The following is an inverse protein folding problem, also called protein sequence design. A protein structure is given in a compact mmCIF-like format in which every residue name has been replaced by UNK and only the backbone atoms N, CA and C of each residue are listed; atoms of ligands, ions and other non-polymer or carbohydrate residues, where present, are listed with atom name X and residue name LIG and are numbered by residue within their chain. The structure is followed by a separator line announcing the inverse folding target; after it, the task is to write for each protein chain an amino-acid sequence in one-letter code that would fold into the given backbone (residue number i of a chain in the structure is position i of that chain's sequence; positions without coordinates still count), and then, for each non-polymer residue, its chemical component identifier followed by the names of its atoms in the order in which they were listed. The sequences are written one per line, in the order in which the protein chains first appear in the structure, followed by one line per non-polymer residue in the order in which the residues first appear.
data_IF_306303499849
#
_entry.id   IF_306303499849
#
_cell.length_a   1.000
_cell.length_b   1.000
_cell.length_c   1.000
_cell.angle_alpha   90.00
_cell.angle_beta   90.00
_cell.angle_gamma   90.00
#
_symmetry.space_group_name_H-M   'P 1'
#
loop_
_entity.id
_entity.type
_entity.pdbx_description
1 polymer ?
#
# COMPACT_ATOMS: atom_id res chain seq x y z
N UNK A 1 -13.57 -19.94 -3.46
CA UNK A 1 -12.37 -19.06 -3.32
C UNK A 1 -13.39 -18.30 -3.14
N UNK A 2 -12.66 -17.11 -1.84
CA UNK A 2 -13.61 -15.71 -2.30
C UNK A 2 -13.57 -14.93 -3.67
N UNK A 3 -14.03 -14.31 -4.01
CA UNK A 3 -14.20 -13.26 -5.50
C UNK A 3 -14.17 -12.16 -4.54
N UNK A 4 -13.19 -10.99 -5.38
CA UNK A 4 -12.78 -9.65 -4.59
C UNK A 4 -12.83 -8.75 -5.99
N UNK A 5 -13.47 -7.84 -5.55
CA UNK A 5 -13.99 -6.83 -6.69
C UNK A 5 -12.47 -5.56 -6.25
N UNK A 6 -12.57 -4.70 -7.26
CA UNK A 6 -11.62 -3.44 -7.20
C UNK A 6 -12.85 -2.08 -7.10
N UNK A 7 -12.63 -0.97 -6.16
CA UNK A 7 -13.05 -0.08 -5.79
C UNK A 7 -12.90 0.71 -7.46
N UNK A 8 -12.11 0.62 -8.15
CA UNK A 8 -12.07 1.49 -9.06
C UNK A 8 -13.10 0.79 -10.31
N UNK A 9 -13.84 2.43 -10.68
CA UNK A 9 -14.90 2.13 -11.45
C UNK A 9 -14.24 2.20 -13.08
N UNK A 10 -14.83 2.24 -14.03
CA UNK A 10 -15.10 2.26 -15.53
C UNK A 10 -13.45 1.80 -15.83
N UNK A 11 -13.09 0.65 -15.59
CA UNK A 11 -11.96 -0.08 -16.25
C UNK A 11 -12.06 -0.78 -17.48
N UNK A 12 -11.32 0.22 -18.18
CA UNK A 12 -11.30 -0.30 -20.01
C UNK A 12 -9.92 -1.15 -20.05
N UNK A 13 -10.02 -2.40 -20.29
CA UNK A 13 -9.23 -3.47 -20.44
C UNK A 13 -7.68 -2.73 -21.74
N UNK A 14 -8.20 -1.85 -22.29
CA UNK A 14 -6.73 -1.63 -23.40
C UNK A 14 -5.96 -0.36 -22.90
N UNK A 15 -6.66 0.08 -22.02
CA UNK A 15 -5.89 1.26 -21.53
C UNK A 15 -5.09 1.40 -20.24
N UNK A 16 -5.96 0.15 -18.75
CA UNK A 16 -5.10 -0.21 -17.47
C UNK A 16 -4.91 -1.50 -17.31
N UNK A 17 -4.44 -1.43 -16.29
CA UNK A 17 -3.27 -2.37 -15.68
C UNK A 17 -4.04 -2.35 -14.28
N UNK A 18 -4.43 -3.75 -13.65
CA UNK A 18 -4.92 -3.61 -12.67
C UNK A 18 -3.98 -4.92 -11.93
N UNK A 19 -3.87 -4.52 -10.28
CA UNK A 19 -3.08 -5.45 -9.03
C UNK A 19 -3.23 -5.46 -7.87
N UNK A 20 -3.81 -6.59 -7.58
CA UNK A 20 -4.00 -6.56 -5.73
C UNK A 20 -3.28 -7.51 -4.79
N UNK A 21 -2.75 -7.37 -3.75
CA UNK A 21 -2.89 -7.60 -2.63
C UNK A 21 -4.08 -8.22 -1.75
N UNK A 22 -3.98 -10.03 -1.61
CA UNK A 22 -5.33 -9.99 -1.05
C UNK A 22 -4.48 -10.72 0.37
N UNK A 23 -5.01 -9.88 1.70
CA UNK A 23 -5.27 -11.16 3.01
C UNK A 23 -3.70 -11.03 3.75
N UNK A 24 -2.92 -9.67 2.96
CA UNK A 24 -1.73 -9.46 4.00
C UNK A 24 -1.14 -8.70 5.23
N UNK A 25 -0.51 -9.71 5.69
CA UNK A 25 -0.03 -9.00 6.94
C UNK A 25 0.69 -8.00 7.10
N UNK A 26 -0.07 -6.88 6.95
CA UNK A 26 0.54 -5.39 7.33
C UNK A 26 -0.47 -4.48 7.81
N UNK A 27 -0.31 -3.33 8.18
CA UNK A 27 -0.98 -2.57 8.97
C UNK A 27 -1.85 -2.02 7.77
N UNK A 28 -3.42 -1.86 7.75
CA UNK A 28 -3.80 -1.33 7.08
C UNK A 28 -3.56 0.58 7.47
N UNK A 29 -3.36 1.06 8.01
CA UNK A 29 -2.46 2.24 8.61
C UNK A 29 -1.78 2.56 7.97
N UNK A 30 -0.40 1.53 7.86
CA UNK A 30 0.86 2.07 6.92
C UNK A 30 0.47 2.11 5.52
N UNK A 31 -0.22 1.01 5.03
CA UNK A 31 -0.56 0.81 3.86
C UNK A 31 -1.30 1.70 2.77
N UNK A 32 -2.30 2.05 3.67
CA UNK A 32 -3.21 3.79 3.09
C UNK A 32 -2.21 4.49 2.96
N UNK A 33 -1.31 4.83 4.20
CA UNK A 33 -0.24 6.21 3.59
C UNK A 33 0.59 6.23 2.46
N UNK A 34 1.05 5.00 2.40
CA UNK A 34 1.60 3.97 1.53
C UNK A 34 0.76 4.35 0.56
N UNK A 35 -0.06 3.71 -0.06
CA UNK A 35 -0.75 3.83 -1.30
C UNK A 35 -0.97 6.05 -1.52
N UNK A 36 -1.22 6.52 -0.50
CA UNK A 36 -1.44 7.84 -0.99
C UNK A 36 -0.17 8.04 -1.23
N UNK A 37 0.61 7.89 -0.73
CA UNK A 37 2.15 8.19 -1.31
C UNK A 37 2.67 7.59 -2.95
N UNK A 38 2.32 6.79 -3.14
CA UNK A 38 2.64 6.39 -4.74
C UNK A 38 1.99 6.62 -5.48
N UNK A 39 0.28 7.03 -5.40
CA UNK A 39 -0.46 7.73 -5.96
C UNK A 39 -0.05 8.85 -7.08
N UNK A 40 -0.44 8.57 -8.54
CA UNK A 40 0.10 9.88 -9.29
C UNK A 40 1.52 9.50 -9.71
N UNK A 41 2.47 8.57 -9.23
CA UNK A 41 3.76 8.96 -9.67
C UNK A 41 3.93 7.80 -10.85
N UNK A 42 4.74 7.65 -11.75
CA UNK A 42 5.22 6.68 -12.43
C UNK A 42 5.90 5.36 -11.60
N UNK A 43 5.60 3.99 -12.39
CA UNK A 43 6.01 2.17 -11.56
C UNK A 43 7.58 3.21 -10.96
N UNK A 44 8.39 3.47 -11.87
CA UNK A 44 9.74 3.78 -11.34
C UNK A 44 10.03 4.44 -10.13
N UNK A 45 9.38 5.84 -10.79
CA UNK A 45 9.69 6.43 -9.42
C UNK A 45 8.76 6.05 -8.05
N UNK A 46 7.98 5.20 -8.02
CA UNK A 46 7.31 5.05 -7.20
C UNK A 46 7.97 3.73 -6.39
N UNK A 47 8.57 2.90 -7.10
CA UNK A 47 9.50 1.80 -6.80
C UNK A 47 10.82 2.64 -6.13
N UNK A 48 11.45 3.26 -6.78
CA UNK A 48 12.94 3.92 -6.06
C UNK A 48 12.43 4.42 -4.61
N UNK A 49 11.09 5.40 -4.94
CA UNK A 49 10.68 5.93 -3.32
C UNK A 49 10.39 4.99 -2.54
N UNK A 50 9.85 3.55 -2.72
CA UNK A 50 9.59 2.76 -1.63
C UNK A 50 10.92 1.55 -1.22
N UNK A 51 12.13 1.84 -2.10
CA UNK A 51 12.87 1.35 -1.64
C UNK A 51 14.00 2.29 -0.86
N UNK A 52 13.98 3.75 -1.18
CA UNK A 52 14.35 4.70 -0.17
C UNK A 52 13.47 4.72 1.12
N UNK A 53 12.04 4.25 1.45
CA UNK A 53 11.39 3.90 2.72
C UNK A 53 12.07 2.76 3.63
N UNK A 54 12.34 1.78 2.51
CA UNK A 54 12.93 0.51 2.97
C UNK A 54 14.19 0.87 4.15
N UNK A 55 14.99 1.33 3.23
CA UNK A 55 16.44 1.84 3.54
C UNK A 55 16.53 3.66 4.89
N UNK A 56 15.35 3.74 5.18
CA UNK A 56 15.12 4.42 5.79
C UNK A 56 15.53 6.07 5.50
N UNK A 57 15.87 6.54 4.33
CA UNK A 57 16.15 7.16 3.30
C UNK A 57 15.12 8.68 3.48
N UNK A 58 13.89 7.69 3.02
CA UNK A 58 12.80 9.01 2.98
C UNK A 58 11.70 8.53 3.59
N UNK A 59 10.89 9.50 4.56
CA UNK A 59 9.75 9.13 5.31
C UNK A 59 8.57 9.44 4.33
N UNK A 60 7.94 8.34 4.64
CA UNK A 60 6.00 8.62 4.58
C UNK A 60 5.53 9.37 4.85
N UNK A 61 4.71 10.08 4.01
CA UNK A 61 4.49 11.47 5.62
C UNK A 61 2.87 10.40 5.53
N UNK A 62 2.57 10.79 6.94
CA UNK A 62 1.46 10.08 7.58
C UNK A 62 0.51 11.06 7.81
N UNK A 63 -0.90 11.31 6.48
CA UNK A 63 -1.43 12.34 7.00
C UNK A 63 -2.84 12.62 7.48
N UNK A 64 -3.45 11.00 8.10
CA UNK A 64 -4.93 10.58 8.50
C UNK A 64 -4.46 9.72 9.90
N UNK A 65 -3.52 9.06 10.18
CA UNK A 65 -2.88 8.55 11.36
C UNK A 65 -1.73 8.97 11.61
N UNK A 66 -2.32 10.09 11.82
CA UNK A 66 -0.88 10.91 12.72
C UNK A 66 -1.07 11.13 14.30
N UNK A 67 -1.45 10.55 14.94
CA UNK A 67 -1.25 10.70 16.29
C UNK A 67 -0.51 10.45 16.68
N UNK A 68 0.34 10.66 17.68
CA UNK A 68 1.26 11.14 18.45
C UNK A 68 2.53 10.47 17.36
N UNK A 69 2.60 11.11 15.79
CA UNK A 69 3.28 10.49 15.35
C UNK A 69 4.86 11.98 15.11
N UNK A 70 5.98 11.59 15.13
CA UNK A 70 6.65 12.45 15.72
C UNK A 70 7.27 13.49 13.88
N UNK A 71 7.89 14.34 13.81
CA UNK A 71 8.31 14.93 13.10
C UNK A 71 9.34 14.51 11.95
N UNK A 72 9.45 15.04 11.06
CA UNK A 72 10.02 13.95 10.27
C UNK A 72 11.19 15.67 9.51
N UNK A 73 12.29 15.51 9.26
CA UNK A 73 13.06 16.38 8.01
C UNK A 73 12.65 16.33 6.70
N UNK A 74 12.26 15.50 6.08
CA UNK A 74 11.56 15.41 4.53
C UNK A 74 11.29 16.04 4.51
N UNK A 75 11.15 16.79 3.11
CA UNK A 75 10.69 18.47 2.39
C UNK A 75 9.42 17.31 2.64
N UNK A 76 8.57 18.74 3.18
CA UNK A 76 6.83 18.71 3.02
C UNK A 76 5.74 17.09 3.65
N UNK A 77 6.94 16.69 4.95
CA UNK A 77 6.59 15.71 5.97
C UNK A 77 6.22 16.35 7.31
N UNK A 78 5.56 17.26 7.91
CA UNK A 78 5.21 17.29 8.92
C UNK A 78 5.48 15.94 9.81
N UNK A 79 4.57 15.11 9.99
CA UNK A 79 4.42 14.18 10.42
C UNK A 79 5.27 12.86 9.31
N UNK A 80 5.83 11.60 9.97
CA UNK A 80 6.23 10.69 9.31
C UNK A 80 6.97 9.36 9.68
N UNK A 81 6.78 8.44 9.33
CA UNK A 81 7.30 7.18 9.49
C UNK A 81 8.09 6.22 8.30
N UNK A 82 8.62 5.42 8.60
CA UNK A 82 9.59 4.56 7.74
C UNK A 82 8.48 2.99 7.75
N UNK A 83 7.66 2.66 7.16
CA UNK A 83 6.70 1.64 7.16
C UNK A 83 7.75 0.31 6.55
N UNK A 84 8.59 0.08 6.74
CA UNK A 84 9.44 -1.03 6.22
C UNK A 84 8.38 -2.25 5.30
N UNK A 85 7.83 -2.67 6.54
CA UNK A 85 7.00 -3.73 6.41
C UNK A 85 5.92 -4.10 5.14
N UNK A 86 5.06 -2.73 4.89
CA UNK A 86 4.37 -2.62 3.96
C UNK A 86 5.32 -2.01 2.68
N UNK A 87 6.18 -1.31 2.76
CA UNK A 87 7.09 -0.28 1.64
C UNK A 87 7.26 -2.06 0.98
N UNK A 88 7.66 -3.01 1.66
CA UNK A 88 8.17 -4.45 0.98
C UNK A 88 7.05 -4.96 0.01
N UNK A 89 6.18 -4.86 0.63
CA UNK A 89 4.61 -5.67 0.08
C UNK A 89 4.50 -5.18 -1.09
N UNK A 90 4.30 -3.78 -1.19
CA UNK A 90 3.85 -3.09 -2.22
C UNK A 90 5.26 -2.94 -3.26
N UNK A 91 6.48 -2.95 -3.33
CA UNK A 91 7.30 -3.16 -4.53
C UNK A 91 6.42 -4.61 -5.08
N UNK A 92 6.21 -5.58 -4.20
CA UNK A 92 6.38 -6.72 -4.61
C UNK A 92 4.78 -6.86 -5.50
N UNK A 93 4.02 -5.63 -5.29
CA UNK A 93 2.82 -5.42 -6.16
C UNK A 93 3.26 -4.69 -7.61
N UNK A 94 3.92 -4.02 -7.28
CA UNK A 94 4.35 -2.88 -8.48
C UNK A 94 4.92 -4.16 -9.32
N UNK A 95 6.30 -5.03 -8.69
CA UNK A 95 6.46 -5.79 -10.09
C UNK A 95 5.23 -6.73 -10.41
N UNK A 96 4.41 -7.40 -9.81
CA UNK A 96 3.14 -7.93 -10.37
C UNK A 96 2.34 -6.93 -11.80
N UNK A 97 2.34 -5.45 -11.11
CA UNK A 97 2.01 -4.80 -12.36
C UNK A 97 2.09 -4.18 -13.60
N UNK A 98 3.57 -4.41 -13.01
CA UNK A 98 4.90 -4.22 -14.15
C UNK A 98 4.63 -5.87 -14.98
N UNK A 99 4.76 -6.56 -14.76
CA UNK A 99 4.55 -8.12 -15.18
C UNK A 99 3.07 -8.17 -15.80
N UNK A 100 2.16 -7.72 -15.39
CA UNK A 100 0.71 -7.51 -15.87
C UNK A 100 0.49 -6.46 -17.11
N UNK A 101 1.73 -5.27 -17.42
CA UNK A 101 1.11 -4.43 -18.28
C UNK A 101 2.11 -5.19 -19.53
N UNK A 102 3.37 -5.59 -19.20
CA UNK A 102 4.30 -6.12 -20.34
C UNK A 102 3.78 -7.65 -20.92
N UNK A 103 2.61 -8.34 -20.19
CA UNK A 103 2.07 -8.94 -21.20
C UNK A 103 0.79 -8.50 -22.09
N UNK A 104 0.42 -7.41 -21.43
CA UNK A 104 -0.45 -6.41 -22.24
C UNK A 104 0.04 -6.00 -23.30
N UNK A 105 1.17 -5.67 -23.40
CA UNK A 105 2.05 -4.71 -24.66
C UNK A 105 2.11 -3.41 -24.43
N UNK A 106 1.55 -3.05 -22.87
CA UNK A 106 2.10 -1.65 -22.69
C UNK A 106 3.08 -1.29 -22.72
N UNK A 107 3.24 0.73 -22.83
CA UNK A 107 4.55 0.93 -22.97
C UNK A 107 4.61 1.26 -21.36
N UNK A 108 5.16 0.52 -20.30
CA UNK A 108 6.21 1.06 -19.28
C UNK A 108 6.40 2.11 -18.79
N UNK A 109 7.04 2.97 -19.59
CA UNK A 109 7.82 4.33 -19.10
C UNK A 109 6.92 5.50 -19.21
N UNK A 110 5.65 5.23 -20.19
CA UNK A 110 4.32 6.11 -19.68
C UNK A 110 3.29 5.53 -18.83
N UNK A 111 3.44 4.62 -18.29
CA UNK A 111 2.61 3.79 -16.83
C UNK A 111 2.65 4.83 -16.08
N UNK A 112 1.43 5.27 -15.72
CA UNK A 112 1.31 6.24 -14.23
C UNK A 112 0.03 5.46 -13.10
N UNK A 113 0.24 5.06 -11.86
CA UNK A 113 -0.26 4.40 -10.98
C UNK A 113 -1.91 5.59 -10.62
N UNK A 114 -2.78 5.52 -11.70
CA UNK A 114 -3.95 6.31 -11.40
C UNK A 114 -4.69 5.99 -10.05
N UNK A 115 -4.77 4.77 -9.60
CA UNK A 115 -5.59 4.38 -8.22
C UNK A 115 -5.02 3.43 -7.58
N UNK A 116 -4.70 3.70 -6.16
CA UNK A 116 -4.45 3.23 -5.07
C UNK A 116 -4.91 2.68 -3.61
N UNK A 117 -5.51 1.85 -3.41
CA UNK A 117 -6.07 1.78 -2.04
C UNK A 117 -5.50 1.08 -1.20
N UNK A 118 -6.10 0.83 0.03
CA UNK A 118 -6.16 0.10 1.26
C UNK A 118 -6.41 0.14 1.99
N UNK A 119 -7.60 -1.66 1.43
CA UNK A 119 -8.74 -1.73 2.13
C UNK A 119 -8.87 -2.80 3.70
N UNK A 120 -9.18 -2.64 4.48
CA UNK A 120 -9.49 -3.66 5.85
C UNK A 120 -9.73 -5.21 5.34
N UNK A 121 -9.33 -5.94 5.72
CA UNK A 121 -9.54 -7.55 5.28
C UNK A 121 -9.95 -8.23 6.99
N UNK A 122 -9.68 -9.44 6.49
CA UNK A 122 -10.34 -10.35 7.99
C UNK A 122 -9.58 -9.81 9.21
N UNK A 123 -9.92 -9.87 10.23
CA UNK A 123 -9.65 -9.84 11.37
C UNK A 123 -9.25 -11.08 12.26
N UNK A 124 -7.90 -11.64 12.33
CA UNK A 124 -7.71 -12.47 13.41
C UNK A 124 -7.65 -12.19 14.61
N UNK A 125 -8.67 -12.69 15.03
CA UNK A 125 -9.14 -12.96 16.66
C UNK A 125 -7.69 -13.80 17.35
N UNK A 126 -7.32 -12.77 18.51
CA UNK A 126 -6.43 -13.08 19.54
C UNK A 126 -6.60 -12.51 20.88
N UNK A 127 -6.15 -13.31 21.78
CA UNK A 127 -6.37 -12.31 23.50
C UNK A 127 -4.92 -12.50 23.84
N UNK A 128 -4.84 -11.57 24.94
CA UNK A 128 -3.64 -11.68 25.83
C UNK A 128 -4.14 -11.48 27.43
N UNK A 129 -3.59 -12.49 27.79
CA UNK A 129 -4.27 -12.46 29.24
C UNK A 129 -3.26 -11.27 30.38
N UNK A 130 -4.19 -10.31 31.12
CA UNK A 130 -4.02 -9.66 31.95
C UNK A 130 -3.89 -10.16 33.26
N UNK A 131 -3.70 -8.53 34.21
CA UNK A 131 -3.88 -9.12 35.13
C UNK A 131 -5.23 -8.91 36.33
N UNK A 132 -5.36 -10.21 37.57
CA UNK A 132 -7.02 -10.30 37.84
C UNK A 132 -7.34 -11.29 37.14
N UNK A 133 -6.64 -12.09 36.14
CA UNK A 133 -7.13 -13.24 35.52
C UNK A 133 -8.30 -12.65 34.13
N UNK A 134 -7.82 -11.65 34.00
CA UNK A 134 -8.97 -11.06 32.82
C UNK A 134 -7.74 -11.18 31.69
N UNK A 135 -9.29 -11.24 30.52
CA UNK A 135 -8.43 -11.20 28.94
C UNK A 135 -8.99 -10.18 28.18
N UNK A 136 -8.16 -9.68 27.56
CA UNK A 136 -8.35 -8.65 26.21
C UNK A 136 -7.91 -9.19 24.97
N UNK A 137 -9.00 -8.32 24.20
CA UNK A 137 -8.78 -8.38 22.49
C UNK A 137 -6.77 -8.41 21.87
N UNK A 138 -6.65 -9.08 20.95
CA UNK A 138 -5.05 -8.29 20.50
C UNK A 138 -5.23 -8.89 19.37
N UNK A 139 -6.30 -8.15 18.14
CA UNK A 139 -6.78 -8.36 17.19
C UNK A 139 -5.17 -8.44 16.29
N UNK A 140 -5.45 -8.65 15.01
CA UNK A 140 -4.97 -8.68 13.82
C UNK A 140 -5.67 -8.35 12.97
N UNK A 141 -4.89 -6.99 11.79
CA UNK A 141 -5.86 -7.17 11.11
C UNK A 141 -5.52 -6.96 9.64
N UNK A 142 -5.51 -8.09 8.81
CA UNK A 142 -5.10 -8.14 7.58
C UNK A 142 -5.24 -7.10 6.53
N UNK A 143 -4.85 -6.57 5.98
CA UNK A 143 -5.11 -5.82 4.82
C UNK A 143 -5.37 -6.40 3.24
N UNK A 144 -6.17 -5.68 2.57
CA UNK A 144 -5.94 -5.70 1.08
C UNK A 144 -5.21 -4.94 0.41
N UNK A 145 -4.60 -4.42 -0.65
CA UNK A 145 -4.24 -3.61 -1.45
C UNK A 145 -4.26 -3.89 -3.17
N UNK A 146 -5.26 -3.12 -3.55
CA UNK A 146 -5.58 -2.78 -4.91
C UNK A 146 -4.55 -1.17 -5.49
N UNK A 147 -3.71 -1.26 -7.11
CA UNK A 147 -3.57 -0.82 -7.75
C UNK A 147 -4.09 -0.71 -8.89
N UNK A 148 -4.38 0.50 -9.63
CA UNK A 148 -4.56 0.32 -11.27
C UNK A 148 -3.44 1.37 -11.73
N UNK A 149 -3.02 1.14 -12.74
CA UNK A 149 -2.38 1.82 -13.55
C UNK A 149 -2.93 2.27 -15.00
N UNK A 150 -2.62 3.43 -15.77
CA UNK A 150 -2.92 4.08 -17.01
C UNK A 150 -1.58 3.98 -17.95
N UNK A 151 -1.61 3.68 -19.07
CA UNK A 151 -0.75 4.42 -20.23
C UNK A 151 -1.11 5.99 -20.51
N UNK A 152 0.03 6.78 -20.36
CA UNK A 152 -0.51 8.67 -20.49
C UNK A 152 -0.15 9.04 -21.82
#
# INVERSE_FOLDING_TARGET
MPDYGYAFQNFDATKHVRASLREKDISHKHAREVAKMIKGMSIEKARDALQEVVSLKRAVPFRRYNNEVGHRSDTGVMSGRYPKKAATEFIKLLDNLEANAEYKGMDLDRLKIISANAHKGVLIKRFTPRAQGRATPKNNVLTHVELVAQEV
#
